data_IF_620958262615
#
_entry.id   IF_620958262615
#
_cell.length_a   1.000
_cell.length_b   1.000
_cell.length_c   1.000
_cell.angle_alpha   90.00
_cell.angle_beta   90.00
_cell.angle_gamma   90.00
#
_symmetry.space_group_name_H-M   'P 1'
#
loop_
_entity.id
_entity.type
_entity.pdbx_description
1 polymer ?
#
# COMPACT_ATOMS: atom_id res chain seq x y z
N UNK A 1 1.05 0.68 -18.08
CA UNK A 1 0.15 0.76 -19.41
C UNK A 1 -1.16 0.12 -19.02
N UNK A 2 -1.91 0.95 -19.09
CA UNK A 2 -3.64 0.45 -18.82
C UNK A 2 -3.98 -0.20 -20.22
N UNK A 3 -5.11 -0.72 -20.15
CA UNK A 3 -5.49 -1.33 -21.21
C UNK A 3 -7.45 -0.59 -21.24
N UNK A 4 -7.96 -1.29 -22.42
CA UNK A 4 -9.12 -0.66 -22.15
C UNK A 4 -9.90 -0.98 -21.25
N UNK A 5 -10.71 -0.53 -20.37
CA UNK A 5 -11.43 -1.59 -19.02
C UNK A 5 -12.96 -1.58 -19.77
N UNK A 6 -13.90 -1.98 -19.42
CA UNK A 6 -15.08 -1.73 -19.61
C UNK A 6 -15.80 -0.71 -18.41
N UNK A 7 -17.17 -0.01 -18.68
CA UNK A 7 -17.63 0.32 -17.67
C UNK A 7 -18.04 -0.20 -16.48
N UNK A 8 -17.77 -1.07 -16.20
CA UNK A 8 -18.29 -2.39 -15.18
C UNK A 8 -16.96 -2.53 -14.59
N UNK A 9 -16.12 -2.38 -15.40
CA UNK A 9 -14.68 -2.52 -14.66
C UNK A 9 -14.14 -1.29 -13.82
N UNK A 10 -14.22 -0.35 -14.98
CA UNK A 10 -13.93 1.20 -13.86
C UNK A 10 -14.33 1.27 -13.24
N UNK A 11 -16.06 1.02 -12.90
CA UNK A 11 -16.84 1.19 -11.85
C UNK A 11 -16.25 0.25 -10.61
N UNK A 12 -16.37 -0.55 -10.90
CA UNK A 12 -15.55 -1.68 -10.08
C UNK A 12 -14.53 -1.13 -9.31
N UNK A 13 -13.68 -1.03 -9.96
CA UNK A 13 -12.05 -0.62 -9.85
C UNK A 13 -12.35 1.13 -8.73
N UNK A 14 -12.93 2.15 -9.42
CA UNK A 14 -13.71 3.31 -8.63
C UNK A 14 -14.10 3.09 -6.86
N UNK A 15 -15.25 1.81 -7.37
CA UNK A 15 -15.83 1.72 -5.61
C UNK A 15 -15.02 1.31 -4.87
N UNK A 16 -14.09 0.39 -5.11
CA UNK A 16 -13.16 -0.40 -4.68
C UNK A 16 -12.25 0.18 -3.53
N UNK A 17 -11.42 1.03 -4.41
CA UNK A 17 -11.11 2.28 -3.71
C UNK A 17 -12.12 3.65 -3.17
N UNK A 18 -13.36 3.77 -2.82
CA UNK A 18 -13.97 4.38 -1.94
C UNK A 18 -15.14 4.06 -1.72
N UNK A 19 -16.26 3.58 -1.91
CA UNK A 19 -17.43 3.40 -1.13
C UNK A 19 -17.11 2.03 -0.14
N UNK A 20 -16.67 1.64 -1.13
CA UNK A 20 -16.60 -0.19 -0.65
C UNK A 20 -15.40 -0.75 -0.01
N UNK A 21 -14.84 0.84 0.16
CA UNK A 21 -13.38 0.49 1.31
C UNK A 21 -12.56 -1.14 1.22
N UNK A 22 -12.13 -1.23 -0.29
CA UNK A 22 -11.78 -2.59 -0.10
C UNK A 22 -11.86 -3.41 -0.40
N UNK A 23 -13.64 -4.07 -0.21
CA UNK A 23 -13.99 -4.94 -0.25
C UNK A 23 -14.67 -4.91 -1.27
N UNK A 24 -14.11 -6.17 -1.79
CA UNK A 24 -14.25 -6.39 -3.53
C UNK A 24 -16.01 -7.08 -3.56
N UNK A 25 -16.53 -7.32 -2.59
CA UNK A 25 -17.85 -8.28 -2.84
C UNK A 25 -18.58 -7.15 -3.18
N UNK A 26 -18.40 -5.94 -2.12
CA UNK A 26 -19.41 -4.81 -2.07
C UNK A 26 -18.75 -3.90 -3.37
N UNK A 27 -18.19 -4.38 -3.86
CA UNK A 27 -17.18 -3.74 -5.16
C UNK A 27 -18.45 -3.82 -6.67
N UNK A 28 -18.43 -5.31 -6.42
CA UNK A 28 -18.94 -6.07 -7.40
C UNK A 28 -20.84 -5.19 -7.14
N UNK A 29 -21.03 -5.21 -6.16
CA UNK A 29 -22.62 -4.73 -6.16
C UNK A 29 -22.91 -3.56 -6.14
N UNK A 30 -21.85 -2.16 -6.07
CA UNK A 30 -21.95 -1.08 -6.33
C UNK A 30 -21.50 -0.77 -7.40
N UNK A 31 -20.96 -1.40 -8.68
CA UNK A 31 -21.06 -1.70 -9.77
C UNK A 31 -21.54 -2.37 -11.03
N UNK A 32 -22.49 -2.92 -10.14
CA UNK A 32 -23.65 -3.54 -11.13
C UNK A 32 -23.33 -4.90 -11.37
N UNK A 33 -22.79 -5.42 -11.02
CA UNK A 33 -22.93 -7.23 -11.64
C UNK A 33 -23.59 -7.43 -11.21
N UNK A 34 -23.69 -8.61 -11.59
CA UNK A 34 -25.35 -9.61 -11.13
C UNK A 34 -24.29 -9.96 -10.20
N UNK A 35 -25.51 -10.82 -9.71
CA UNK A 35 -25.73 -11.59 -8.20
C UNK A 35 -24.75 -13.10 -8.72
N UNK A 36 -24.31 -13.54 -7.68
CA UNK A 36 -22.92 -14.38 -7.87
C UNK A 36 -21.72 -14.45 -8.80
N UNK A 37 -21.64 -12.88 -9.12
CA UNK A 37 -20.15 -12.87 -9.40
C UNK A 37 -18.97 -13.37 -8.70
N UNK A 38 -18.18 -13.83 -9.53
CA UNK A 38 -16.92 -14.30 -8.11
C UNK A 38 -16.17 -13.19 -8.10
N UNK A 39 -15.86 -12.73 -7.12
CA UNK A 39 -14.88 -11.47 -6.37
C UNK A 39 -13.55 -11.61 -7.45
N UNK A 40 -13.10 -13.46 -6.65
CA UNK A 40 -12.01 -13.60 -6.87
C UNK A 40 -11.51 -13.28 -8.46
N UNK A 41 -12.46 -13.84 -9.64
CA UNK A 41 -11.99 -13.68 -10.82
C UNK A 41 -11.71 -12.69 -11.25
N UNK A 42 -13.21 -11.25 -10.72
CA UNK A 42 -12.89 -10.44 -10.93
C UNK A 42 -11.53 -9.50 -10.65
N UNK A 43 -11.45 -9.94 -9.17
CA UNK A 43 -9.73 -9.03 -9.17
C UNK A 43 -8.61 -10.02 -9.79
N UNK A 44 -9.00 -11.03 -10.26
CA UNK A 44 -7.69 -11.70 -10.76
C UNK A 44 -7.63 -11.21 -12.33
N UNK A 45 -8.61 -10.91 -12.99
CA UNK A 45 -8.84 -10.28 -14.30
C UNK A 45 -8.28 -8.68 -14.26
N UNK A 46 -8.32 -8.24 -12.71
CA UNK A 46 -7.96 -6.51 -12.81
C UNK A 46 -6.73 -6.50 -11.82
N UNK A 47 -5.85 -7.51 -11.62
CA UNK A 47 -4.66 -7.59 -10.48
C UNK A 47 -3.69 -6.34 -11.09
N UNK A 48 -3.75 -6.35 -12.12
CA UNK A 48 -2.59 -4.65 -12.60
C UNK A 48 -3.34 -3.83 -12.20
N UNK A 49 -4.20 -3.41 -12.66
CA UNK A 49 -5.16 -2.33 -12.48
C UNK A 49 -5.40 -1.95 -11.07
N UNK A 50 -5.59 -3.07 -10.25
CA UNK A 50 -5.43 -3.05 -8.48
C UNK A 50 -4.41 -2.74 -8.10
N UNK A 51 -3.18 -3.41 -8.28
CA UNK A 51 -2.00 -3.13 -7.91
C UNK A 51 -1.53 -1.49 -7.82
N UNK A 52 -2.07 -0.61 -9.22
CA UNK A 52 -1.08 0.41 -9.77
C UNK A 52 -2.53 1.65 -9.12
N UNK A 53 -3.49 0.74 -8.68
CA UNK A 53 -4.43 1.92 -8.18
C UNK A 53 -3.68 1.92 -6.55
N UNK A 54 -3.48 0.74 -5.77
CA UNK A 54 -3.04 0.34 -4.77
C UNK A 54 -1.86 1.52 -4.32
N UNK A 55 -0.96 1.25 -5.08
CA UNK A 55 0.11 2.43 -4.93
C UNK A 55 -0.49 3.94 -5.02
N UNK A 56 -1.54 4.18 -5.98
CA UNK A 56 -1.76 5.71 -5.83
C UNK A 56 -2.51 5.97 -4.80
N UNK A 57 -3.23 5.28 -4.24
CA UNK A 57 -4.01 5.30 -2.84
C UNK A 57 -2.87 5.81 -1.69
N UNK A 58 -1.99 4.41 -1.51
CA UNK A 58 -1.03 4.64 -0.27
C UNK A 58 -0.34 6.21 -0.96
N UNK A 59 0.09 6.22 -1.99
CA UNK A 59 0.76 7.44 -2.13
C UNK A 59 -0.08 8.61 -1.69
N UNK A 60 -1.51 8.52 -2.14
CA UNK A 60 -1.80 9.97 -1.66
C UNK A 60 -2.90 10.00 -0.37
N UNK A 61 -2.58 8.79 0.48
CA UNK A 61 -2.76 8.85 1.79
C UNK A 61 -1.74 9.07 2.59
N UNK A 62 -0.36 8.99 1.90
CA UNK A 62 0.46 9.41 3.15
C UNK A 62 0.31 10.98 3.97
N UNK A 63 0.18 12.08 3.42
CA UNK A 63 -0.15 13.11 4.11
C UNK A 63 -0.68 12.83 5.20
N UNK A 64 -2.29 11.87 5.06
CA UNK A 64 -3.26 11.65 6.37
C UNK A 64 -1.93 10.97 7.49
N UNK A 65 -1.30 10.03 6.93
CA UNK A 65 -0.84 8.49 8.22
C UNK A 65 0.39 10.05 8.75
N UNK A 66 1.04 10.72 8.06
CA UNK A 66 1.78 11.78 8.73
C UNK A 66 0.99 12.84 9.46
N UNK A 67 -0.11 13.72 9.28
CA UNK A 67 -0.76 13.89 10.70
C UNK A 67 -0.84 12.89 11.82
N UNK A 68 -1.46 12.08 11.45
CA UNK A 68 -2.01 11.08 12.36
C UNK A 68 -0.50 11.00 13.33
N UNK A 69 0.59 10.72 12.72
CA UNK A 69 1.85 10.32 13.29
C UNK A 69 1.98 11.89 14.59
N UNK A 70 1.77 12.74 14.06
CA UNK A 70 2.03 14.43 14.78
C UNK A 70 1.42 14.25 15.83
N UNK A 71 -0.26 14.20 15.70
CA UNK A 71 -1.10 13.67 16.71
C UNK A 71 -0.35 12.87 17.89
N UNK A 72 0.10 12.08 17.20
CA UNK A 72 0.87 11.14 18.42
C UNK A 72 1.29 11.87 19.23
N UNK A 73 2.51 12.45 18.21
CA UNK A 73 4.18 13.06 19.29
C UNK A 73 3.33 14.53 20.19
N UNK A 74 1.73 14.96 19.60
CA UNK A 74 1.34 16.40 20.71
C UNK A 74 0.57 15.37 21.88
N UNK A 75 0.26 14.26 21.59
CA UNK A 75 -0.60 13.33 22.30
C UNK A 75 0.21 12.04 22.89
N UNK A 76 1.50 12.09 23.36
CA UNK A 76 2.02 9.98 23.33
C UNK A 76 0.85 9.66 24.86
N UNK A 77 0.16 10.19 25.56
CA UNK A 77 -0.38 9.55 26.31
C UNK A 77 -1.59 8.61 26.51
N UNK A 78 -2.28 9.18 25.08
CA UNK A 78 -3.22 8.90 25.01
C UNK A 78 -3.86 7.47 24.77
N UNK A 79 -4.45 6.83 24.67
CA UNK A 79 -4.94 5.34 24.22
C UNK A 79 -4.94 5.12 23.17
N UNK A 80 -3.96 3.95 22.77
CA UNK A 80 -3.78 3.45 21.50
C UNK A 80 -3.08 4.35 20.70
N UNK A 81 -2.01 5.42 21.28
CA UNK A 81 -1.47 5.75 20.60
C UNK A 81 -0.34 4.80 20.32
N UNK A 82 0.44 3.95 20.77
CA UNK A 82 1.41 2.97 19.88
C UNK A 82 0.81 2.39 18.29
N UNK A 83 -0.44 2.11 19.26
CA UNK A 83 -0.65 1.12 17.73
C UNK A 83 -0.91 2.14 16.81
N UNK A 84 -1.36 3.39 16.71
CA UNK A 84 -1.56 4.56 15.97
C UNK A 84 -0.27 4.87 14.90
N UNK A 85 0.88 5.20 16.14
CA UNK A 85 1.99 5.19 15.43
C UNK A 85 2.80 4.44 14.14
N UNK A 86 2.46 2.71 15.30
CA UNK A 86 3.06 1.82 14.02
C UNK A 86 2.38 1.87 12.99
N UNK A 87 0.68 2.22 13.24
CA UNK A 87 0.09 2.25 11.59
C UNK A 87 0.46 3.04 10.77
N UNK A 88 0.90 4.32 11.06
CA UNK A 88 1.02 5.21 10.84
C UNK A 88 2.61 5.00 10.29
N UNK A 89 3.22 4.43 10.55
CA UNK A 89 4.89 4.23 9.83
C UNK A 89 4.95 3.42 9.32
N UNK A 90 4.03 2.42 9.44
CA UNK A 90 3.88 1.29 8.62
C UNK A 90 3.74 1.67 6.97
N UNK A 91 2.48 2.51 6.94
CA UNK A 91 1.86 3.20 5.96
C UNK A 91 2.85 3.86 5.42
N UNK A 92 3.67 4.78 5.80
CA UNK A 92 4.81 5.45 5.51
C UNK A 92 5.73 5.26 4.97
N UNK A 93 6.13 3.61 5.48
CA UNK A 93 6.91 2.62 4.74
C UNK A 93 6.85 2.57 3.52
N UNK A 94 5.37 2.38 3.14
CA UNK A 94 5.11 1.75 2.00
C UNK A 94 4.78 2.54 1.07
N UNK A 95 4.67 3.65 1.52
CA UNK A 95 4.32 4.86 0.29
C UNK A 95 6.04 5.80 -0.18
N UNK A 96 6.89 4.50 0.47
CA UNK A 96 8.41 4.97 0.26
C UNK A 96 8.83 6.00 0.94
N UNK A 97 8.92 6.37 2.06
CA UNK A 97 9.27 6.99 3.06
C UNK A 97 10.39 6.40 4.34
N UNK A 98 10.76 5.25 3.86
CA UNK A 98 11.65 4.73 4.75
C UNK A 98 12.54 5.15 5.14
N UNK A 99 13.27 4.65 6.16
CA UNK A 99 14.58 5.05 6.92
C UNK A 99 15.65 4.85 5.79
N UNK A 100 16.34 5.83 5.97
CA UNK A 100 17.83 5.72 5.20
C UNK A 100 18.83 4.57 5.62
N UNK A 101 18.96 3.99 6.36
CA UNK A 101 19.82 3.16 7.43
C UNK A 101 19.61 1.72 6.56
N UNK A 102 18.42 1.59 6.33
CA UNK A 102 18.21 0.44 6.23
C UNK A 102 18.37 -0.01 4.95
N UNK A 103 18.46 1.23 4.15
CA UNK A 103 19.03 0.77 2.52
C UNK A 103 20.56 0.39 2.43
N UNK A 104 21.20 1.56 3.59
CA UNK A 104 22.74 1.06 3.89
C UNK A 104 23.00 -0.02 3.96
N UNK A 105 22.43 -0.62 4.63
CA UNK A 105 22.67 -2.14 5.04
C UNK A 105 22.65 -3.00 3.99
N UNK A 106 21.71 -2.92 2.73
CA UNK A 106 21.83 -3.87 1.88
C UNK A 106 22.50 -3.50 1.17
N UNK A 107 22.82 -2.15 0.89
CA UNK A 107 23.36 -1.79 -0.35
C UNK A 107 24.59 -2.96 -0.48
N UNK A 108 25.64 -2.92 0.42
CA UNK A 108 26.69 -2.77 0.82
C UNK A 108 27.06 -3.93 0.84
N UNK A 109 26.70 -4.17 0.46
CA UNK A 109 27.32 -5.23 0.58
C UNK A 109 28.43 -5.46 -0.18
N UNK A 110 28.63 -5.73 0.28
CA UNK A 110 29.21 -5.94 0.18
C UNK A 110 30.06 -5.85 0.65
N UNK A 111 29.40 -5.76 0.81
CA UNK A 111 30.53 -5.88 1.31
C UNK A 111 31.13 -5.91 1.79
N UNK A 112 30.51 -5.92 1.54
CA UNK A 112 31.58 -6.51 1.98
C UNK A 112 31.86 -7.14 2.23
N UNK A 113 31.89 -7.31 2.35
CA UNK A 113 32.46 -7.43 2.05
C UNK A 113 33.09 -7.82 2.18
N UNK A 114 33.38 -7.75 2.12
CA UNK A 114 33.74 -7.90 1.82
C UNK A 114 34.60 -8.49 2.19
N UNK A 115 34.73 -8.39 2.16
CA UNK A 115 35.66 -8.43 1.95
C UNK A 115 36.51 -9.08 2.30
N UNK A 116 36.54 -9.21 2.19
CA UNK A 116 37.23 -9.61 1.99
C UNK A 116 37.71 -9.86 2.12
N UNK A 117 37.93 -10.40 1.98
CA UNK A 117 38.52 -10.92 1.87
C UNK A 117 39.06 -11.54 1.58
N UNK A 118 38.76 -11.39 1.66
CA UNK A 118 39.61 -11.59 1.32
C UNK A 118 39.92 -11.92 1.19
N UNK A 119 40.32 -11.48 1.05
CA UNK A 119 41.17 -12.09 0.93
C UNK A 119 42.07 -12.55 1.10
N UNK A 120 41.70 -12.22 1.42
CA UNK A 120 42.27 -12.41 1.11
C UNK A 120 42.98 -12.57 1.02
N UNK A 121 43.38 -12.23 0.56
CA UNK A 121 44.40 -13.34 0.31
C UNK A 121 45.15 -12.92 0.36
#
# INVERSE_FOLDING_TARGET
MSRNLTEKQQAFLDALFEEAEGNPVKALKLAGYAEGTSSTTIMSVLKGEVAERTKDFIATRGPAAAWAMMQVMRSPTDLGNKEKMAAAKDFMDRAGFVKTDKIEVKADSPLFILPPKENEN
#
